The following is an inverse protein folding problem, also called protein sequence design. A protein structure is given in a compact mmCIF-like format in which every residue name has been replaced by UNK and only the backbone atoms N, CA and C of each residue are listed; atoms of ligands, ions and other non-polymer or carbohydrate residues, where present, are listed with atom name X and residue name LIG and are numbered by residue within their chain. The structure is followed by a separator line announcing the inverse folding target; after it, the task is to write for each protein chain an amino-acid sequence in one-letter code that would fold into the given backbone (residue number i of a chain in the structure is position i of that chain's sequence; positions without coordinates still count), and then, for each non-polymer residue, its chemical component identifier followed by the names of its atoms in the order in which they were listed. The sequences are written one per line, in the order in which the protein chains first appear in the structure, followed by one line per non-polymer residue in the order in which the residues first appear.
data_IF_350922077342
#
_entry.id   IF_350922077342
#
_cell.length_a   1.000
_cell.length_b   1.000
_cell.length_c   1.000
_cell.angle_alpha   90.00
_cell.angle_beta   90.00
_cell.angle_gamma   90.00
#
_symmetry.space_group_name_H-M   'P 1'
#
loop_
_entity.id
_entity.type
_entity.pdbx_description
1 polymer ?
#
# COMPACT_ATOMS: atom_id res chain seq x y z
N UNK A 1 12.20 -13.77 3.38
CA UNK A 1 10.77 -13.16 2.00
C UNK A 1 10.17 -12.42 3.17
N UNK A 2 10.34 -11.40 2.07
CA UNK A 2 9.11 -9.94 2.32
C UNK A 2 7.92 -10.12 2.34
N UNK A 3 7.36 -9.80 3.29
CA UNK A 3 5.76 -10.08 4.01
C UNK A 3 5.20 -8.82 3.47
N UNK A 4 3.73 -8.69 2.57
CA UNK A 4 3.46 -7.99 2.13
C UNK A 4 2.06 -7.85 2.39
N UNK A 5 1.25 -6.52 3.23
CA UNK A 5 -0.08 -6.48 3.21
C UNK A 5 -0.98 -6.16 2.63
N UNK A 6 -2.08 -6.21 1.95
CA UNK A 6 -2.61 -5.72 0.64
C UNK A 6 -3.89 -5.01 1.31
N UNK A 7 -4.27 -3.84 1.22
CA UNK A 7 -5.04 -3.38 1.54
C UNK A 7 -6.60 -2.78 0.47
N UNK A 8 -7.57 -3.04 0.40
CA UNK A 8 -8.37 -2.33 -1.09
C UNK A 8 -9.85 -3.10 -1.00
N UNK A 9 -10.68 -2.32 -0.93
CA UNK A 9 -12.13 -2.72 -1.02
C UNK A 9 -12.86 -3.64 -2.26
N UNK A 10 -11.83 -3.20 -3.35
CA UNK A 10 -12.39 -4.45 -4.44
C UNK A 10 -11.58 -5.85 -4.06
N UNK A 11 -12.56 -6.88 -4.03
CA UNK A 11 -11.50 -8.39 -4.33
C UNK A 11 -10.96 -8.90 -6.03
N UNK A 12 -11.66 -8.16 -6.39
CA UNK A 12 -11.01 -8.45 -8.16
C UNK A 12 -9.64 -7.18 -7.92
N UNK A 13 -9.47 -5.92 -7.24
CA UNK A 13 -8.54 -5.55 -7.21
C UNK A 13 -7.54 -6.44 -6.58
N UNK A 14 -7.48 -7.11 -4.92
CA UNK A 14 -6.81 -7.45 -4.07
C UNK A 14 -5.98 -8.64 -4.72
N UNK A 15 -7.05 -9.27 -5.83
CA UNK A 15 -6.60 -10.76 -6.65
C UNK A 15 -5.43 -10.33 -7.36
N UNK A 16 -5.75 -9.22 -8.08
CA UNK A 16 -4.66 -9.22 -8.84
C UNK A 16 -3.47 -8.04 -8.23
N UNK A 17 -3.09 -7.70 -7.25
CA UNK A 17 -2.54 -7.51 -6.59
C UNK A 17 -1.09 -8.60 -5.99
N UNK A 18 -2.22 -9.22 -5.70
CA UNK A 18 -1.78 -10.62 -5.04
C UNK A 18 -0.82 -11.43 -6.17
N UNK A 19 -1.59 -11.33 -7.35
CA UNK A 19 -1.17 -12.32 -8.41
C UNK A 19 0.11 -11.33 -8.74
N UNK A 20 0.09 -10.23 -9.05
CA UNK A 20 1.49 -9.39 -9.49
C UNK A 20 2.71 -9.53 -8.30
N UNK A 21 2.19 -9.47 -7.03
CA UNK A 21 3.30 -9.64 -5.87
C UNK A 21 4.00 -10.60 -5.81
N UNK A 22 2.82 -12.20 -5.82
CA UNK A 22 3.31 -13.32 -5.50
C UNK A 22 4.00 -13.98 -6.66
N UNK A 23 3.84 -13.75 -7.88
CA UNK A 23 4.73 -13.61 -9.22
C UNK A 23 6.64 -13.59 -8.54
N UNK A 24 6.81 -12.67 -7.70
CA UNK A 24 8.26 -12.52 -7.17
C UNK A 24 8.45 -12.99 -6.08
N UNK A 25 9.43 -13.99 -6.62
CA UNK A 25 10.40 -15.46 -5.95
C UNK A 25 10.29 -14.87 -4.17
N UNK A 26 10.56 -13.80 -4.27
CA UNK A 26 10.82 -12.88 -2.44
C UNK A 26 9.61 -12.52 -1.89
N UNK A 27 8.58 -12.78 -2.49
CA UNK A 27 7.25 -11.84 -2.18
C UNK A 27 6.33 -12.33 -1.80
N UNK A 28 5.40 -12.19 -0.56
CA UNK A 28 4.35 -12.55 -0.30
C UNK A 28 3.47 -12.02 0.09
N UNK A 29 2.46 -12.21 -0.10
CA UNK A 29 0.94 -11.23 0.47
C UNK A 29 1.06 -12.11 1.73
N UNK A 30 0.81 -11.82 2.87
CA UNK A 30 0.97 -12.35 3.57
C UNK A 30 -0.85 -12.44 4.45
N UNK A 31 -1.33 -11.24 3.71
CA UNK A 31 -2.74 -10.82 4.66
C UNK A 31 -3.02 -9.60 3.52
N UNK A 32 -5.03 -9.70 3.82
CA UNK A 32 -5.26 -8.74 3.10
C UNK A 32 -6.39 -8.19 3.84
N UNK A 33 -6.85 -7.26 3.57
CA UNK A 33 -7.93 -6.08 4.41
C UNK A 33 -8.85 -5.63 3.57
N UNK A 34 -9.74 -5.12 4.03
CA UNK A 34 -11.16 -4.97 2.21
C UNK A 34 -11.45 -3.30 3.17
N UNK A 35 -11.01 -2.62 3.95
CA UNK A 35 -11.51 -1.47 4.15
C UNK A 35 -10.36 -0.70 5.38
N UNK A 36 -10.14 0.64 5.70
CA UNK A 36 -9.12 0.99 6.57
C UNK A 36 -8.97 0.86 7.87
N UNK A 37 -9.81 0.59 8.57
CA UNK A 37 -9.93 -0.16 9.83
C UNK A 37 -9.29 -1.38 10.06
N UNK A 38 -9.65 -2.31 9.36
CA UNK A 38 -9.16 -3.52 8.99
C UNK A 38 -7.64 -3.60 8.62
N UNK A 39 -6.97 -3.00 7.92
CA UNK A 39 -6.26 -2.60 7.47
C UNK A 39 -5.39 -2.67 8.48
N UNK A 40 -5.43 -1.89 9.28
CA UNK A 40 -4.63 -0.48 11.04
C UNK A 40 -4.70 -2.09 11.89
N UNK A 41 -5.91 -2.80 11.65
CA UNK A 41 -5.68 -4.30 12.35
C UNK A 41 -4.74 -5.74 12.42
N UNK A 42 -5.24 -5.53 10.85
CA UNK A 42 -4.00 -6.70 10.31
C UNK A 42 -2.69 -6.76 9.87
N UNK A 43 -2.51 -5.18 10.24
CA UNK A 43 -1.28 -4.11 10.57
C UNK A 43 -0.46 -4.73 11.64
N UNK A 44 -0.93 -4.71 12.66
CA UNK A 44 -0.75 -4.65 14.13
C UNK A 44 -0.45 -6.08 14.44
N UNK A 45 -1.75 -6.97 13.49
CA UNK A 45 -1.52 -8.79 13.81
C UNK A 45 -0.47 -9.80 12.89
N UNK A 46 -0.20 -8.97 11.80
CA UNK A 46 0.88 -9.45 10.93
C UNK A 46 2.34 -9.13 10.78
N UNK A 47 2.22 -7.80 10.87
CA UNK A 47 3.58 -6.79 11.05
C UNK A 47 4.10 -6.70 9.99
N UNK A 48 3.64 -6.33 8.75
CA UNK A 48 4.19 -6.73 7.43
C UNK A 48 5.45 -5.96 7.21
N UNK A 49 6.28 -6.01 6.10
CA UNK A 49 7.52 -5.06 5.42
C UNK A 49 6.83 -4.30 5.02
N UNK A 50 5.68 -4.61 4.45
CA UNK A 50 5.34 -3.16 3.26
C UNK A 50 4.01 -3.47 3.16
N UNK A 51 3.25 -2.63 3.05
CA UNK A 51 2.19 -2.65 2.83
C UNK A 51 1.48 -1.70 1.33
N UNK A 52 0.46 -2.26 0.86
CA UNK A 52 -0.11 -1.76 -0.44
C UNK A 52 -1.70 -1.00 -0.01
N UNK A 53 -1.71 -0.03 -0.10
CA UNK A 53 -3.10 0.63 0.32
C UNK A 53 -3.98 1.28 -0.38
N UNK A 54 -5.02 1.61 -0.34
CA UNK A 54 -6.07 1.47 -1.40
C UNK A 54 -5.86 3.14 -0.68
N UNK A 55 -6.75 3.96 -1.50
CA UNK A 55 -6.99 5.20 -0.66
C UNK A 55 -8.37 5.38 -0.59
N UNK A 56 -9.68 4.87 -1.07
CA UNK A 56 -10.16 4.96 -0.96
C UNK A 56 -11.24 3.98 -0.76
N UNK A 57 -11.76 3.88 0.72
CA UNK A 57 -12.24 2.28 1.27
C UNK A 57 -13.12 2.86 2.50
N UNK A 58 -14.38 2.20 2.71
CA UNK A 58 -15.06 2.33 3.29
C UNK A 58 -14.42 2.46 5.01
N UNK A 59 -15.54 3.10 5.93
CA UNK A 59 -14.92 3.00 7.34
C UNK A 59 -13.62 3.91 7.63
N UNK A 60 -13.13 3.45 6.96
CA UNK A 60 -11.46 4.78 7.05
C UNK A 60 -10.74 4.51 5.87
N UNK A 61 -10.30 5.90 5.18
CA UNK A 61 -9.68 6.09 3.71
C UNK A 61 -8.22 5.63 4.12
N UNK A 62 -7.59 5.60 2.92
CA UNK A 62 -6.34 5.07 2.85
C UNK A 62 -5.12 6.34 3.75
N UNK A 63 -5.27 7.24 3.59
CA UNK A 63 -4.42 8.09 4.28
C UNK A 63 -4.50 7.93 5.74
N UNK A 64 -5.86 8.14 6.23
CA UNK A 64 -6.36 8.09 7.72
C UNK A 64 -5.70 6.85 8.41
N UNK A 65 -5.56 5.70 7.83
CA UNK A 65 -5.08 4.32 8.38
C UNK A 65 -3.71 4.23 7.99
N UNK A 66 -2.91 5.19 6.81
CA UNK A 66 -1.50 5.42 6.79
C UNK A 66 -0.82 6.14 8.29
N UNK A 67 -1.42 7.17 8.49
CA UNK A 67 -1.64 7.80 9.53
C UNK A 67 -0.96 7.56 10.77
N UNK A 68 -2.06 6.34 11.13
CA UNK A 68 -2.09 5.06 12.31
C UNK A 68 -1.11 4.05 11.89
N UNK A 69 -0.79 3.97 10.88
CA UNK A 69 0.12 2.88 10.43
C UNK A 69 1.64 3.47 10.89
N UNK A 70 1.92 4.98 10.80
CA UNK A 70 3.02 5.50 10.53
C UNK A 70 3.36 5.93 11.90
N UNK A 71 2.22 5.74 12.69
CA UNK A 71 2.28 5.95 14.08
C UNK A 71 2.40 4.61 14.99
N UNK A 72 2.90 4.21 14.33
CA UNK A 72 2.71 2.29 15.17
C UNK A 72 4.35 1.68 14.50
N UNK A 73 4.47 2.47 13.37
CA UNK A 73 5.74 1.95 12.77
C UNK A 73 6.72 2.56 11.32
N UNK A 74 7.28 4.09 11.90
CA UNK A 74 7.34 4.80 11.33
C UNK A 74 8.29 3.83 10.10
N UNK A 75 8.88 3.27 10.24
CA UNK A 75 10.19 2.13 9.12
C UNK A 75 9.21 1.10 8.28
N UNK A 76 8.04 1.03 8.65
CA UNK A 76 7.79 0.28 7.38
C UNK A 76 6.91 1.11 6.51
N UNK A 77 7.44 0.66 5.10
CA UNK A 77 6.98 1.72 3.67
C UNK A 77 5.17 1.52 3.30
N UNK A 78 5.15 2.53 2.84
CA UNK A 78 3.61 2.65 2.43
C UNK A 78 3.78 2.51 1.14
N UNK A 79 2.98 1.76 0.43
CA UNK A 79 2.60 2.16 -0.78
C UNK A 79 1.50 2.39 -1.04
N UNK A 80 0.75 3.65 -2.02
CA UNK A 80 -0.70 3.91 -2.16
C UNK A 80 -1.07 3.79 -3.62
N UNK A 81 -2.18 3.26 -3.26
CA UNK A 81 -2.72 2.63 -4.90
C UNK A 81 -4.41 3.25 -5.27
N UNK A 82 -4.60 3.88 -6.23
CA UNK A 82 -6.04 4.77 -6.53
C UNK A 82 -6.03 4.94 -7.72
N UNK A 83 -7.51 5.07 -8.19
CA UNK A 83 -7.86 5.24 -9.21
C UNK A 83 -7.58 6.43 -10.22
N UNK A 84 -7.71 7.72 -8.97
CA UNK A 84 -7.59 9.14 -9.31
C UNK A 84 -6.27 9.83 -8.61
N UNK A 85 -4.89 9.54 -8.90
CA UNK A 85 -3.97 10.04 -8.49
C UNK A 85 -3.53 10.87 -9.61
N UNK A 86 -3.40 12.36 -8.41
CA UNK A 86 -3.20 13.38 -8.29
C UNK A 86 -2.27 14.16 -7.74
N UNK A 87 -1.33 15.21 -8.32
CA UNK A 87 -0.33 15.57 -7.57
C UNK A 87 -0.45 16.24 -6.05
N UNK A 88 -2.20 16.83 -5.99
CA UNK A 88 -2.38 17.53 -4.24
C UNK A 88 -2.18 16.23 -3.68
N UNK A 89 -3.58 14.77 -4.26
CA UNK A 89 -2.84 13.46 -3.54
C UNK A 89 -1.35 12.80 -2.92
N UNK A 90 -0.65 13.30 -4.08
CA UNK A 90 0.45 12.86 -3.77
C UNK A 90 1.39 13.50 -2.84
N UNK A 91 1.28 14.83 -2.54
CA UNK A 91 1.54 15.91 -1.37
C UNK A 91 1.26 15.69 -0.33
N UNK A 92 -0.22 14.96 -0.34
CA UNK A 92 -0.89 14.63 1.11
C UNK A 92 -0.11 13.38 1.92
N UNK A 93 -0.26 12.69 0.73
CA UNK A 93 0.76 11.44 0.99
C UNK A 93 1.71 11.30 1.68
N UNK A 94 2.64 12.08 1.07
CA UNK A 94 4.00 12.32 1.42
C UNK A 94 4.11 12.92 2.94
N UNK A 95 3.31 13.62 3.24
CA UNK A 95 3.53 14.26 4.47
C UNK A 95 2.74 13.49 5.04
N UNK A 96 1.62 13.02 4.95
CA UNK A 96 1.74 11.77 6.41
C UNK A 96 2.71 10.61 6.30
N UNK A 97 3.27 10.53 5.53
CA UNK A 97 5.01 9.12 5.66
C UNK A 97 4.82 8.46 4.08
N UNK A 98 3.67 8.27 3.52
CA UNK A 98 3.55 6.94 2.26
C UNK A 98 4.76 7.53 1.54
N UNK A 99 5.54 6.28 1.24
CA UNK A 99 6.70 6.51 0.64
C UNK A 99 6.61 6.39 -1.04
N UNK A 100 5.22 6.08 -1.78
CA UNK A 100 4.69 5.57 -2.96
C UNK A 100 3.57 5.99 -3.19
N UNK A 101 3.36 6.07 -4.63
CA UNK A 101 1.97 6.81 -4.80
C UNK A 101 1.88 5.65 -6.61
N UNK A 102 0.89 4.88 -6.75
CA UNK A 102 0.26 4.29 -8.14
C UNK A 102 -0.90 4.78 -8.27
N UNK A 103 -1.33 5.22 -9.88
CA UNK A 103 -2.74 4.98 -10.53
C UNK A 103 -2.78 3.50 -10.90
N UNK A 104 -4.73 2.76 -9.94
CA UNK A 104 -5.15 1.19 -10.97
C UNK A 104 -4.53 1.44 -12.18
N UNK A 105 -4.93 2.31 -12.94
CA UNK A 105 -4.81 2.68 -14.34
C UNK A 105 -3.70 1.51 -14.58
N UNK A 106 -2.50 2.01 -14.21
CA UNK A 106 -1.32 1.37 -14.29
C UNK A 106 -0.71 0.30 -13.45
N UNK A 107 -1.68 -0.71 -12.86
CA UNK A 107 -1.26 -1.49 -11.84
C UNK A 107 0.10 -2.27 -11.90
N UNK A 108 0.32 -2.72 -13.34
CA UNK A 108 1.69 -3.32 -12.86
C UNK A 108 2.75 -2.73 -12.60
N UNK A 109 2.72 -1.15 -12.81
CA UNK A 109 3.95 -0.08 -11.84
C UNK A 109 4.13 -0.55 -10.46
N UNK A 110 3.15 -1.28 -9.67
CA UNK A 110 2.89 -1.92 -8.69
C UNK A 110 4.49 -2.73 -7.90
N UNK A 111 4.98 -3.35 -9.11
CA UNK A 111 6.17 -4.21 -8.64
C UNK A 111 7.31 -3.42 -8.72
N UNK A 112 7.49 -2.06 -9.37
CA UNK A 112 8.20 -1.60 -9.85
C UNK A 112 8.65 -0.64 -8.51
N UNK A 113 7.66 -0.04 -7.96
CA UNK A 113 7.28 0.24 -6.78
C UNK A 113 7.37 0.09 -5.56
N UNK A 114 6.97 -1.33 -5.42
CA UNK A 114 7.48 -2.11 -4.13
C UNK A 114 8.83 -2.86 -4.32
N UNK A 115 9.73 -2.45 -5.40
CA UNK A 115 10.59 -2.92 -5.29
C UNK A 115 11.62 -1.12 -4.85
N UNK A 116 10.99 -0.57 -5.48
CA UNK A 116 11.93 0.89 -4.71
C UNK A 116 11.76 0.93 -3.39
N UNK A 117 10.44 1.07 -2.95
CA UNK A 117 10.17 1.11 -1.70
C UNK A 117 11.37 0.52 -0.59
N UNK A 118 11.11 -0.76 -0.84
CA UNK A 118 12.46 -1.83 -0.09
C UNK A 118 13.74 -1.60 -0.22
N UNK A 119 14.08 -0.96 -1.73
CA UNK A 119 15.50 -0.34 -1.17
C UNK A 119 15.37 1.13 -0.81
N UNK A 120 14.86 1.46 0.32
CA UNK A 120 14.46 2.69 0.80
C UNK A 120 14.14 3.89 -0.07
N UNK A 121 13.96 3.85 -1.06
CA UNK A 121 13.37 4.78 -2.41
C UNK A 121 12.13 5.37 -2.56
N UNK A 122 11.85 6.21 -3.08
CA UNK A 122 10.27 6.95 -3.53
C UNK A 122 9.70 6.85 -4.47
N UNK A 123 8.36 6.43 -4.57
CA UNK A 123 8.08 6.36 -6.01
C UNK A 123 6.79 7.22 -6.13
N UNK A 124 7.16 7.93 -6.54
CA UNK A 124 5.73 9.14 -6.93
C UNK A 124 6.17 9.34 -7.81
N UNK A 125 4.57 9.34 -9.35
CA UNK A 125 4.75 9.96 -10.42
C UNK A 125 4.66 11.05 -9.73
N UNK A 126 5.96 12.13 -10.94
CA UNK A 126 5.62 13.30 -10.60
C UNK A 126 4.72 14.52 -9.95
#
# INVERSE_FOLDING_TARGET
MVRILVADDSPAIRRCLRRLLDHHDDWLVCDEACNGKEAVQRFRDTKPDLIVIDFQMPEMNGLDAARHIVGLSPNTPILMVTIHLSKQLSDEARKVGIRGACAKTNINNVVDAVGALLRRETYFPN
#
